data_IF_084739401146
#
_entry.id   IF_084739401146
#
_cell.length_a   1.000
_cell.length_b   1.000
_cell.length_c   1.000
_cell.angle_alpha   90.00
_cell.angle_beta   90.00
_cell.angle_gamma   90.00
#
_symmetry.space_group_name_H-M   'P 1'
#
loop_
_entity.id
_entity.type
_entity.pdbx_description
1 polymer ?
#
# COMPACT_ATOMS: atom_id res chain seq x y z
N UNK A 1 16.05 15.46 -6.39
CA UNK A 1 16.37 15.65 -5.00
C UNK A 1 15.31 14.96 -4.11
N UNK A 2 15.74 13.67 -2.96
CA UNK A 2 15.00 13.44 -1.88
C UNK A 2 14.85 14.68 -0.76
N UNK A 3 13.11 14.41 -0.12
CA UNK A 3 13.20 15.08 1.09
C UNK A 3 12.89 15.02 2.35
N UNK A 4 13.93 14.42 3.12
CA UNK A 4 13.93 13.85 4.36
C UNK A 4 13.48 14.74 5.29
N UNK A 5 12.37 14.46 5.94
CA UNK A 5 11.70 14.93 7.36
C UNK A 5 11.84 13.88 8.53
N UNK A 6 13.25 14.24 9.46
CA UNK A 6 13.64 13.80 10.61
C UNK A 6 12.88 14.47 11.45
N UNK A 7 12.49 15.67 12.10
CA UNK A 7 11.22 15.95 12.47
C UNK A 7 11.08 17.03 12.58
N UNK A 8 9.29 17.04 13.17
CA UNK A 8 8.35 17.97 12.94
C UNK A 8 7.39 17.55 12.18
N UNK A 9 6.28 18.70 11.90
CA UNK A 9 5.14 18.31 11.53
C UNK A 9 5.06 19.20 10.21
N UNK A 10 4.98 18.82 8.52
CA UNK A 10 4.75 19.15 7.42
C UNK A 10 4.08 18.36 7.28
N UNK A 11 2.74 19.63 6.31
CA UNK A 11 1.43 19.70 5.33
C UNK A 11 1.80 19.89 4.23
N UNK A 12 1.44 19.10 3.35
CA UNK A 12 1.55 19.83 1.57
C UNK A 12 -0.02 19.09 1.21
N UNK A 13 -0.41 20.11 0.63
CA UNK A 13 -1.50 20.44 0.28
C UNK A 13 -1.96 21.21 -1.18
N UNK A 14 -2.82 20.49 -1.88
CA UNK A 14 -3.64 21.55 -2.89
C UNK A 14 -4.13 22.72 -2.32
N UNK A 15 -4.05 23.41 -3.31
CA UNK A 15 -4.41 24.77 -2.43
C UNK A 15 -6.29 25.05 -3.19
N UNK A 16 -6.94 25.36 -2.17
CA UNK A 16 -8.72 25.22 -1.67
C UNK A 16 -8.51 24.12 -0.96
N UNK A 17 -7.76 22.91 -0.86
CA UNK A 17 -8.65 21.60 -0.19
C UNK A 17 -9.47 21.65 0.17
N UNK A 18 -10.33 21.03 0.36
CA UNK A 18 -11.58 21.02 1.18
C UNK A 18 -12.23 19.48 1.20
N UNK A 19 -12.17 19.14 2.27
CA UNK A 19 -12.73 17.36 2.98
C UNK A 19 -14.00 16.85 2.07
N UNK A 20 -14.52 17.97 1.99
CA UNK A 20 -16.10 18.55 1.58
C UNK A 20 -17.09 18.71 0.23
N UNK A 21 -15.90 19.94 -0.31
CA UNK A 21 -16.43 20.38 -1.84
C UNK A 21 -15.36 19.74 -2.52
N UNK A 22 -15.94 20.24 -3.92
CA UNK A 22 -15.16 19.76 -4.97
C UNK A 22 -13.80 20.83 -5.48
N UNK A 23 -12.42 20.25 -5.79
CA UNK A 23 -11.75 20.86 -5.93
C UNK A 23 -10.92 19.86 -6.96
N UNK A 24 -9.80 21.11 -7.63
CA UNK A 24 -8.53 20.33 -8.51
C UNK A 24 -7.55 19.63 -8.00
N UNK A 25 -7.39 18.84 -7.91
CA UNK A 25 -6.36 17.71 -7.33
C UNK A 25 -4.78 18.57 -8.02
N UNK A 26 -3.94 18.89 -7.18
CA UNK A 26 -2.44 19.81 -7.50
C UNK A 26 -2.04 18.34 -8.46
N UNK A 27 -1.33 18.54 -9.33
CA UNK A 27 -0.19 16.86 -9.97
C UNK A 27 1.59 17.48 -9.07
N UNK A 28 1.67 16.17 -8.76
CA UNK A 28 3.40 15.97 -8.49
C UNK A 28 3.74 15.75 -9.62
N UNK A 29 4.43 15.40 -10.37
CA UNK A 29 5.46 14.96 -11.42
C UNK A 29 6.15 14.36 -10.94
N UNK A 30 5.16 12.47 -10.75
CA UNK A 30 6.60 12.15 -10.17
C UNK A 30 7.74 11.10 -11.18
N UNK A 31 7.57 10.71 -12.43
CA UNK A 31 8.40 10.83 -13.28
C UNK A 31 9.17 11.33 -13.25
N UNK A 32 9.28 12.69 -12.63
CA UNK A 32 11.16 13.00 -12.79
C UNK A 32 11.74 12.50 -11.33
N UNK A 33 11.46 11.92 -10.81
CA UNK A 33 12.33 11.31 -9.58
C UNK A 33 13.00 10.03 -9.93
N UNK A 34 13.96 9.80 -9.30
CA UNK A 34 14.55 8.34 -9.73
C UNK A 34 14.99 8.13 -8.29
N UNK A 35 14.80 9.04 -7.27
CA UNK A 35 14.96 8.56 -5.83
C UNK A 35 13.68 8.57 -5.25
N UNK A 36 13.64 8.32 -3.49
CA UNK A 36 12.65 8.24 -3.02
C UNK A 36 11.94 10.18 -2.61
N UNK A 37 10.96 10.52 -2.95
CA UNK A 37 10.67 11.97 -3.02
C UNK A 37 10.55 12.25 -1.51
N UNK A 38 9.64 11.46 -0.42
CA UNK A 38 9.53 11.63 0.53
C UNK A 38 10.19 10.68 1.32
N UNK A 39 11.50 10.59 2.36
CA UNK A 39 11.52 9.84 3.47
C UNK A 39 11.22 10.69 4.65
N UNK A 40 10.46 9.88 5.67
CA UNK A 40 9.97 9.98 7.01
C UNK A 40 11.09 9.43 8.13
N UNK A 41 11.53 9.65 9.04
CA UNK A 41 12.00 8.87 9.86
C UNK A 41 12.25 9.69 10.81
N UNK A 42 12.91 9.72 12.21
CA UNK A 42 13.03 9.97 13.62
C UNK A 42 11.48 10.50 14.20
N UNK A 43 10.96 11.54 13.91
CA UNK A 43 9.87 11.79 15.05
C UNK A 43 8.72 12.38 13.78
N UNK A 44 9.35 12.60 12.14
CA UNK A 44 8.93 13.51 11.22
C UNK A 44 7.10 12.69 11.53
N UNK A 45 6.62 14.01 10.61
CA UNK A 45 5.00 13.77 10.97
C UNK A 45 4.41 14.30 9.33
N UNK A 46 4.34 13.51 8.27
CA UNK A 46 4.24 14.12 6.97
C UNK A 46 2.30 14.04 6.61
N UNK A 47 1.78 15.21 6.42
CA UNK A 47 0.36 15.13 5.80
C UNK A 47 0.74 15.17 4.51
N UNK A 48 -0.41 14.49 3.70
CA UNK A 48 -0.21 14.91 2.09
C UNK A 48 -1.76 14.66 1.58
N UNK A 49 -2.43 15.96 1.66
CA UNK A 49 -3.76 16.48 1.15
C UNK A 49 -4.15 16.60 -0.13
N UNK A 50 -4.92 15.75 -0.86
CA UNK A 50 -5.88 16.13 -1.89
C UNK A 50 -5.18 16.01 -3.55
N UNK A 51 -3.59 15.56 -3.52
CA UNK A 51 -2.62 15.53 -4.33
C UNK A 51 -2.79 14.62 -4.94
N UNK A 52 -2.29 15.00 -6.66
CA UNK A 52 -2.09 13.52 -7.18
C UNK A 52 -0.86 13.26 -7.71
N UNK A 53 -0.50 12.31 -7.88
CA UNK A 53 0.79 11.44 -8.11
C UNK A 53 0.52 10.82 -8.97
N UNK A 54 0.90 10.94 -10.15
CA UNK A 54 1.30 10.53 -11.72
C UNK A 54 2.41 10.45 -12.56
N UNK A 55 2.54 9.21 -13.41
CA UNK A 55 3.61 8.87 -14.20
C UNK A 55 5.05 8.46 -13.06
N UNK A 56 5.00 7.58 -12.55
CA UNK A 56 5.86 7.51 -11.62
C UNK A 56 7.31 6.72 -12.50
N UNK A 57 8.55 6.92 -12.52
CA UNK A 57 9.30 6.75 -13.25
C UNK A 57 9.94 5.45 -12.93
N UNK A 58 9.68 4.85 -14.30
CA UNK A 58 10.02 3.59 -14.30
C UNK A 58 11.03 2.66 -13.48
N UNK A 59 12.42 3.35 -14.25
CA UNK A 59 14.12 3.04 -13.82
C UNK A 59 14.30 3.27 -12.27
N UNK A 60 13.53 4.19 -11.69
CA UNK A 60 13.51 3.90 -9.83
C UNK A 60 13.68 3.00 -9.58
N UNK A 61 14.52 3.05 -8.47
CA UNK A 61 15.11 1.80 -7.63
C UNK A 61 14.20 1.57 -6.16
N UNK A 62 14.13 3.48 -5.86
CA UNK A 62 13.74 3.59 -4.68
C UNK A 62 12.15 3.81 -4.73
N UNK A 63 11.43 3.41 -3.20
CA UNK A 63 10.07 4.05 -3.28
C UNK A 63 9.84 5.10 -3.53
N UNK A 64 8.91 5.36 -3.91
CA UNK A 64 8.47 6.97 -4.03
C UNK A 64 8.29 7.61 -2.61
N UNK A 65 7.85 7.12 -1.64
CA UNK A 65 6.98 7.26 0.18
C UNK A 65 8.29 6.40 0.99
N UNK A 66 9.15 6.68 1.69
CA UNK A 66 9.68 5.74 2.67
C UNK A 66 9.66 6.29 3.86
N UNK A 67 9.11 5.25 4.76
CA UNK A 67 8.97 5.78 6.11
C UNK A 67 9.84 4.72 7.03
N UNK A 68 10.69 5.15 7.88
CA UNK A 68 11.21 4.10 8.58
C UNK A 68 11.53 4.61 10.65
N UNK A 69 11.41 3.70 11.00
CA UNK A 69 11.39 3.79 12.62
C UNK A 69 12.79 3.55 13.07
N UNK A 70 13.82 4.38 13.95
CA UNK A 70 15.67 4.50 13.87
C UNK A 70 15.15 5.36 15.61
N UNK A 71 13.96 5.65 16.30
CA UNK A 71 13.98 5.94 17.68
C UNK A 71 12.49 5.67 18.19
N UNK A 72 12.40 5.56 19.72
CA UNK A 72 11.28 5.22 20.62
C UNK A 72 9.98 6.05 20.17
N UNK A 73 10.13 7.12 19.46
CA UNK A 73 8.91 7.96 18.51
C UNK A 73 8.73 7.52 17.60
N UNK A 74 7.57 6.94 16.43
CA UNK A 74 7.44 6.73 16.01
C UNK A 74 7.37 7.66 14.59
N UNK A 75 7.76 7.81 13.06
CA UNK A 75 7.37 8.86 12.43
C UNK A 75 5.66 8.53 12.06
N UNK A 76 5.28 9.34 10.92
CA UNK A 76 4.01 9.59 11.26
C UNK A 76 3.66 10.00 9.77
N UNK A 77 2.72 9.13 8.33
CA UNK A 77 2.63 9.44 7.26
C UNK A 77 0.97 9.42 7.43
N UNK A 78 0.14 10.43 6.86
CA UNK A 78 -1.27 10.66 6.80
C UNK A 78 -1.10 10.86 4.86
N UNK A 79 -1.75 10.40 4.04
CA UNK A 79 -2.64 10.42 3.00
C UNK A 79 -4.12 10.18 2.98
N UNK A 80 -4.18 11.44 2.86
CA UNK A 80 -6.16 11.91 2.88
C UNK A 80 -6.33 12.52 1.38
N UNK A 81 -7.56 11.76 0.83
CA UNK A 81 -7.92 12.20 -0.27
C UNK A 81 -7.06 12.90 -1.91
N UNK A 82 -5.78 11.51 -1.70
CA UNK A 82 -4.77 11.49 -2.97
C UNK A 82 -5.54 10.84 -3.44
N UNK A 83 -4.69 11.39 -4.73
CA UNK A 83 -4.91 10.37 -6.18
C UNK A 83 -3.52 9.85 -6.78
N UNK A 84 -3.31 7.94 -6.79
CA UNK A 84 -1.46 7.89 -7.20
C UNK A 84 -2.09 6.69 -8.69
N UNK A 85 -1.70 7.43 -9.90
CA UNK A 85 -2.12 6.64 -11.32
C UNK A 85 -0.80 6.59 -12.07
N UNK A 86 -0.45 5.72 -12.67
CA UNK A 86 0.24 5.76 -13.82
C UNK A 86 -1.20 5.89 -15.02
N UNK A 87 -0.60 7.01 -15.93
CA UNK A 87 -1.19 7.18 -16.63
C UNK A 87 -1.01 6.65 -18.31
N UNK A 88 -2.18 6.29 -19.15
CA UNK A 88 -2.57 5.52 -20.00
C UNK A 88 -1.26 5.60 -21.25
N UNK A 89 0.34 7.00 -20.83
CA UNK A 89 1.21 6.61 -21.77
C UNK A 89 2.19 5.52 -21.69
N UNK A 90 3.29 5.79 -22.20
CA UNK A 90 4.37 4.79 -22.42
C UNK A 90 4.45 4.25 -20.79
N UNK A 91 4.52 4.85 -19.81
CA UNK A 91 4.83 4.42 -17.87
C UNK A 91 3.69 3.09 -17.74
N UNK A 92 2.00 2.96 -17.99
CA UNK A 92 1.17 2.05 -17.67
C UNK A 92 2.03 0.69 -18.44
N UNK A 93 2.60 0.88 -19.01
CA UNK A 93 3.53 -0.66 -19.86
C UNK A 93 4.47 -1.27 -19.11
N UNK A 94 4.85 -0.35 -18.88
CA UNK A 94 6.45 -0.51 -17.94
C UNK A 94 5.71 -1.41 -15.98
N UNK A 95 6.38 -2.64 -15.84
CA UNK A 95 6.48 -2.68 -14.43
C UNK A 95 7.55 -1.90 -13.69
N UNK A 96 7.28 -1.79 -12.27
CA UNK A 96 7.58 -0.92 -11.53
C UNK A 96 8.54 -1.84 -10.83
N UNK A 97 9.74 -1.82 -10.46
CA UNK A 97 10.95 -2.71 -9.64
C UNK A 97 11.33 -2.03 -8.24
N UNK A 98 10.34 -1.58 -7.58
CA UNK A 98 10.47 -0.82 -6.43
C UNK A 98 8.72 -0.62 -6.11
N UNK A 99 8.47 -0.13 -5.08
CA UNK A 99 7.15 -0.26 -4.36
C UNK A 99 7.12 1.14 -4.33
N UNK A 100 5.57 1.75 -4.32
CA UNK A 100 4.70 3.52 -4.21
C UNK A 100 5.33 3.37 -2.56
N UNK A 101 4.64 3.25 -1.86
CA UNK A 101 4.86 3.22 -0.23
C UNK A 101 5.91 2.05 0.25
N UNK A 102 6.95 2.22 1.03
CA UNK A 102 7.87 1.52 1.74
C UNK A 102 8.12 1.46 3.55
N UNK A 103 7.56 0.67 4.29
CA UNK A 103 7.13 1.08 5.64
C UNK A 103 7.96 -0.01 6.51
N UNK A 104 9.13 0.66 7.23
CA UNK A 104 9.82 -0.22 8.26
C UNK A 104 9.96 0.49 9.45
N UNK A 105 9.06 0.22 9.94
CA UNK A 105 8.19 0.98 11.41
C UNK A 105 7.69 2.56 11.14
N UNK A 106 6.84 2.72 11.89
CA UNK A 106 6.25 4.01 12.01
C UNK A 106 4.97 3.70 12.20
N UNK A 107 3.70 4.87 11.97
CA UNK A 107 2.28 5.00 11.80
C UNK A 107 2.20 5.80 10.49
N UNK A 108 1.47 4.67 9.90
CA UNK A 108 0.80 5.48 8.22
C UNK A 108 -0.87 4.98 8.65
N UNK A 109 -1.13 6.10 8.08
CA UNK A 109 -3.37 6.29 7.50
C UNK A 109 -3.13 6.36 6.16
N UNK A 110 -4.14 6.07 5.40
CA UNK A 110 -4.46 6.20 3.94
C UNK A 110 -5.90 6.46 4.19
N UNK A 111 -6.14 7.06 3.61
CA UNK A 111 -8.09 7.89 4.29
C UNK A 111 -8.32 8.27 2.39
N UNK A 112 -9.92 8.25 2.07
CA UNK A 112 -10.21 8.39 0.45
C UNK A 112 -9.53 8.52 -0.31
N UNK A 113 -8.17 7.46 -0.60
CA UNK A 113 -7.32 7.95 -1.45
C UNK A 113 -7.60 6.85 -2.94
N UNK A 114 -7.48 7.13 -4.03
CA UNK A 114 -7.94 6.48 -5.38
C UNK A 114 -5.89 6.13 -5.90
N UNK A 115 -6.23 4.66 -5.62
CA UNK A 115 -4.93 4.06 -6.35
C UNK A 115 -5.17 3.14 -7.58
N UNK A 116 -4.61 3.27 -8.50
CA UNK A 116 -4.81 2.50 -9.96
C UNK A 116 -3.67 2.81 -10.64
N UNK A 117 -3.90 1.32 -11.41
CA UNK A 117 -3.28 1.32 -13.13
C UNK A 117 -1.63 0.57 -12.91
N UNK A 118 -1.11 0.34 -11.47
CA UNK A 118 0.28 -0.21 -11.06
C UNK A 118 0.31 -1.66 -11.44
N UNK A 119 1.54 -1.48 -12.08
CA UNK A 119 2.57 -3.05 -12.73
C UNK A 119 3.71 -3.06 -11.84
N UNK A 120 3.82 -4.42 -11.23
CA UNK A 120 5.00 -4.01 -10.36
C UNK A 120 5.92 -5.43 -10.27
N UNK A 121 7.10 -6.07 -10.48
CA UNK A 121 8.00 -7.01 -10.63
C UNK A 121 8.81 -7.40 -9.67
N UNK A 122 9.71 -8.45 -9.29
CA UNK A 122 10.85 -8.73 -8.60
C UNK A 122 10.05 -8.39 -7.33
N UNK A 123 8.91 -9.21 -7.14
CA UNK A 123 8.08 -9.11 -5.54
C UNK A 123 7.34 -7.98 -5.43
N UNK A 124 7.96 -7.14 -5.64
CA UNK A 124 7.25 -5.58 -5.64
C UNK A 124 5.50 -5.53 -5.34
N UNK A 125 5.24 -4.76 -4.52
CA UNK A 125 3.49 -4.36 -4.39
C UNK A 125 3.66 -3.02 -4.22
N UNK A 126 2.30 -2.55 -4.13
CA UNK A 126 2.10 -1.17 -4.04
C UNK A 126 2.85 -0.47 -2.41
N UNK A 127 2.44 -1.20 -1.36
CA UNK A 127 2.87 -1.23 0.08
C UNK A 127 3.65 -1.93 -0.05
N UNK A 128 4.86 -1.74 0.75
CA UNK A 128 5.48 -3.05 1.16
C UNK A 128 5.78 -2.44 2.95
N UNK A 129 5.28 -3.60 3.66
CA UNK A 129 5.53 -2.79 4.70
C UNK A 129 6.88 -4.80 5.76
N UNK A 130 7.90 -4.10 5.81
CA UNK A 130 9.31 -4.76 6.30
C UNK A 130 9.02 -5.50 7.78
N UNK A 131 9.17 -6.41 7.86
CA UNK A 131 9.70 -6.97 9.45
C UNK A 131 10.23 -6.72 9.96
N UNK A 132 11.19 -5.50 10.02
CA UNK A 132 12.09 -4.73 10.15
C UNK A 132 11.76 -4.03 11.89
N UNK A 133 10.94 -3.11 12.26
CA UNK A 133 10.18 -2.38 13.18
C UNK A 133 8.63 -2.59 13.40
N UNK A 134 8.42 -2.01 14.93
CA UNK A 134 6.97 -1.97 14.71
C UNK A 134 6.07 -0.78 13.67
N UNK A 135 5.42 -1.96 13.03
CA UNK A 135 4.33 -0.59 11.81
C UNK A 135 2.77 -1.05 12.27
N UNK A 136 2.50 -0.02 12.28
CA UNK A 136 0.83 0.15 12.91
C UNK A 136 0.51 1.41 11.12
N UNK A 137 -0.51 0.43 10.63
CA UNK A 137 -0.87 0.88 8.95
C UNK A 137 -2.37 0.86 9.08
N UNK A 138 -2.97 2.10 9.06
CA UNK A 138 -4.72 1.74 8.77
C UNK A 138 -5.01 2.38 7.40
N UNK A 139 -5.80 1.56 6.85
CA UNK A 139 -6.49 2.16 5.23
C UNK A 139 -7.81 2.29 5.27
N UNK A 140 -8.99 3.23 4.67
CA UNK A 140 -9.99 3.08 5.26
C UNK A 140 -10.45 3.84 3.57
N UNK A 141 -11.40 3.78 3.17
CA UNK A 141 -11.98 4.45 1.90
C UNK A 141 -11.54 4.94 0.89
N UNK A 142 -10.65 3.87 0.74
CA UNK A 142 -9.44 3.46 -0.34
C UNK A 142 -9.85 2.57 -1.43
N UNK A 143 -9.69 3.15 -2.02
CA UNK A 143 -9.80 2.52 -3.70
C UNK A 143 -8.46 1.50 -4.07
N UNK A 144 -8.19 0.40 -4.81
CA UNK A 144 -7.16 -0.21 -5.55
C UNK A 144 -7.64 -0.89 -6.39
N UNK A 145 -7.29 -0.09 -7.63
CA UNK A 145 -7.85 -0.68 -9.13
C UNK A 145 -6.85 -1.27 -9.58
N UNK A 146 -7.04 -2.13 -10.95
CA UNK A 146 -5.68 -2.96 -11.99
C UNK A 146 -4.54 -2.65 -11.31
N UNK A 147 -4.21 -3.25 -10.04
CA UNK A 147 -3.01 -3.65 -9.26
C UNK A 147 -2.21 -5.07 -9.74
N UNK A 148 -1.32 -5.26 -10.45
CA UNK A 148 -0.89 -5.99 -11.22
C UNK A 148 0.58 -6.24 -10.67
N UNK A 149 0.81 -7.86 -9.86
CA UNK A 149 2.31 -8.29 -9.68
C UNK A 149 2.53 -9.40 -10.73
N UNK A 150 3.94 -9.31 -11.49
CA UNK A 150 4.56 -9.94 -12.41
C UNK A 150 5.56 -10.54 -12.26
N UNK A 151 6.30 -11.78 -12.63
CA UNK A 151 7.03 -12.80 -11.80
C UNK A 151 6.42 -13.80 -10.28
N UNK A 152 7.44 -13.81 -9.70
CA UNK A 152 6.94 -14.12 -8.48
C UNK A 152 6.63 -13.51 -7.37
N UNK A 153 5.84 -12.87 -6.57
CA UNK A 153 5.56 -12.08 -5.80
C UNK A 153 3.88 -12.05 -4.93
N UNK A 154 3.87 -11.45 -4.48
CA UNK A 154 2.63 -11.42 -2.97
C UNK A 154 2.16 -10.70 -2.40
N UNK A 155 0.66 -10.24 -2.76
CA UNK A 155 0.05 -9.26 -2.77
C UNK A 155 0.42 -8.15 -3.57
N UNK A 156 -0.33 -7.78 -4.72
CA UNK A 156 -0.22 -6.79 -5.49
C UNK A 156 -0.16 -5.09 -5.23
N UNK A 157 -1.05 -4.95 -4.35
CA UNK A 157 -1.29 -4.15 -3.25
C UNK A 157 -0.61 -3.81 -2.52
N UNK A 158 -0.74 -4.83 -1.25
CA UNK A 158 -0.17 -5.15 -0.16
C UNK A 158 0.80 -5.74 0.02
N UNK A 159 1.75 -6.03 0.34
CA UNK A 159 2.88 -7.33 1.24
C UNK A 159 2.96 -6.88 2.43
N UNK A 160 2.84 -7.10 3.49
CA UNK A 160 2.68 -7.12 4.87
C UNK A 160 3.62 -7.94 5.65
N UNK A 161 4.92 -7.66 6.02
CA UNK A 161 5.21 -8.50 6.77
C UNK A 161 5.16 -7.95 8.83
N UNK A 162 3.98 -8.66 9.38
CA UNK A 162 3.62 -8.11 10.96
C UNK A 162 4.48 -8.61 11.42
N UNK A 163 5.51 -8.33 12.00
CA UNK A 163 6.20 -8.51 13.30
C UNK A 163 6.46 -7.62 14.62
N UNK A 164 6.76 -7.93 15.65
CA UNK A 164 6.95 -6.83 16.85
C UNK A 164 5.87 -6.07 17.11
N UNK A 165 4.56 -6.40 16.77
CA UNK A 165 3.33 -6.02 17.53
C UNK A 165 2.57 -4.75 16.60
N UNK A 166 3.29 -5.60 15.17
CA UNK A 166 2.60 -4.58 13.81
C UNK A 166 1.29 -4.86 13.47
N UNK A 167 0.63 -3.54 12.68
CA UNK A 167 -0.60 -4.06 13.08
C UNK A 167 -1.43 -3.16 11.54
N UNK A 168 -1.76 -4.55 10.45
CA UNK A 168 -2.50 -3.55 8.99
C UNK A 168 -4.27 -3.61 9.39
N UNK A 169 -4.40 -2.60 9.06
CA UNK A 169 -5.85 -2.51 9.22
C UNK A 169 -6.62 -2.38 8.17
N UNK A 170 -7.30 -2.95 7.51
CA UNK A 170 -7.84 -2.62 5.97
C UNK A 170 -9.64 -2.04 6.50
N UNK A 171 -10.44 -1.31 6.40
CA UNK A 171 -11.86 -0.84 7.14
C UNK A 171 -12.23 -0.18 5.85
N UNK A 172 -13.28 0.04 6.54
CA UNK A 172 -14.55 1.75 6.00
C UNK A 172 -14.39 1.72 4.58
N UNK A 173 -15.52 0.60 3.92
CA UNK A 173 -15.24 0.39 2.77
C UNK A 173 -14.68 0.63 1.60
N UNK A 174 -13.40 0.55 1.83
CA UNK A 174 -12.36 -0.14 1.04
C UNK A 174 -12.50 -0.53 0.02
N UNK A 175 -11.57 -0.62 -1.22
CA UNK A 175 -12.27 -1.81 -2.37
C UNK A 175 -10.96 -1.86 -3.39
N UNK A 176 -10.27 -2.94 -3.33
CA UNK A 176 -9.71 -3.86 -4.08
C UNK A 176 -10.00 -4.68 -5.30
N UNK A 177 -10.55 -3.93 -6.64
CA UNK A 177 -10.82 -4.71 -7.95
C UNK A 177 -9.64 -4.52 -9.10
N UNK A 178 -9.12 -5.72 -9.07
CA UNK A 178 -8.75 -5.90 -11.06
C UNK A 178 -7.57 -6.59 -9.61
N UNK A 179 -7.33 -6.76 -8.63
CA UNK A 179 -5.26 -6.77 -7.95
C UNK A 179 -4.94 -8.35 -8.24
N UNK A 180 -3.80 -8.43 -8.96
CA UNK A 180 -3.59 -10.05 -9.11
C UNK A 180 -2.45 -10.05 -9.55
N UNK A 181 -1.76 -11.01 -8.40
CA UNK A 181 -0.50 -11.89 -9.09
C UNK A 181 -0.64 -12.94 -9.97
N UNK A 182 0.77 -13.02 -10.46
CA UNK A 182 0.59 -14.33 -11.42
C UNK A 182 -0.05 -15.62 -11.24
N UNK A 183 -0.40 -16.54 -11.85
CA UNK A 183 -0.71 -18.00 -11.75
C UNK A 183 0.27 -18.98 -11.16
N UNK A 184 1.27 -18.91 -10.45
CA UNK A 184 2.70 -19.46 -10.21
C UNK A 184 2.31 -19.67 -8.72
N UNK A 185 3.24 -21.22 -8.65
CA UNK A 185 3.15 -21.76 -7.06
C UNK A 185 3.77 -20.76 -6.03
N UNK A 186 4.71 -20.02 -6.56
CA UNK A 186 5.02 -18.95 -5.31
C UNK A 186 3.79 -17.54 -4.94
N UNK A 187 3.14 -17.50 -6.03
CA UNK A 187 1.92 -16.39 -5.86
C UNK A 187 1.18 -16.28 -4.92
N UNK A 188 1.22 -15.79 -4.27
CA UNK A 188 0.37 -15.20 -2.74
C UNK A 188 -0.58 -14.61 -2.45
N UNK A 189 -2.16 -14.43 -2.63
CA UNK A 189 -2.60 -13.21 -2.20
C UNK A 189 -3.10 -12.10 -3.74
N UNK A 190 -3.91 -12.18 -4.30
CA UNK A 190 -3.97 -11.09 -5.47
C UNK A 190 -4.05 -9.68 -5.26
N UNK A 191 -4.60 -9.45 -4.04
CA UNK A 191 -4.10 -8.36 -4.00
C UNK A 191 -3.38 -7.70 -2.92
N UNK A 192 -3.68 -8.77 -1.39
CA UNK A 192 -2.97 -8.53 0.04
C UNK A 192 -2.48 -9.95 0.31
N UNK A 193 -1.38 -9.77 0.65
CA UNK A 193 -0.36 -10.54 1.17
C UNK A 193 0.01 -10.27 2.67
N UNK A 194 -0.02 -11.32 3.51
CA UNK A 194 0.78 -10.86 4.94
C UNK A 194 1.30 -12.18 5.75
N UNK A 195 2.05 -11.93 6.47
CA UNK A 195 2.57 -12.56 7.48
C UNK A 195 2.52 -12.14 9.26
N UNK A 196 1.88 -12.63 9.44
CA UNK A 196 1.43 -12.35 10.91
C UNK A 196 1.95 -13.08 12.22
N UNK A 197 3.26 -12.72 12.81
CA UNK A 197 4.38 -13.32 13.38
C UNK A 197 4.14 -12.63 14.72
N UNK A 198 3.94 -13.44 16.07
CA UNK A 198 3.77 -12.41 17.26
C UNK A 198 2.40 -12.29 18.04
N UNK A 199 2.32 -12.14 19.37
CA UNK A 199 1.21 -12.69 19.75
C UNK A 199 0.32 -10.70 19.78
N UNK A 200 1.15 -10.14 19.41
CA UNK A 200 0.42 -8.56 19.33
C UNK A 200 0.06 -8.50 17.85
N UNK A 201 0.58 -8.78 17.22
CA UNK A 201 0.82 -8.65 15.93
C UNK A 201 -0.68 -8.96 14.97
N UNK A 202 -1.36 -8.28 14.27
CA UNK A 202 -2.99 -8.33 14.17
C UNK A 202 -3.13 -7.76 11.99
N UNK A 203 -3.67 -8.60 11.44
CA UNK A 203 -4.03 -8.18 10.56
C UNK A 203 -5.64 -8.10 10.61
N UNK A 204 -6.12 -7.20 10.41
CA UNK A 204 -7.47 -6.72 10.20
C UNK A 204 -8.29 -6.31 9.01
N UNK A 205 -8.97 -7.15 8.43
CA UNK A 205 -10.04 -6.53 7.39
C UNK A 205 -11.50 -6.39 7.64
N UNK A 206 -11.90 -5.26 7.34
CA UNK A 206 -13.35 -4.90 8.43
C UNK A 206 -14.08 -4.08 7.67
N UNK A 207 -15.41 -4.17 7.98
CA UNK A 207 -16.47 -2.97 7.83
C UNK A 207 -16.48 -2.78 6.38
N UNK A 208 -17.38 -3.40 5.53
CA UNK A 208 -17.60 -3.29 4.49
C UNK A 208 -16.84 -3.28 3.40
N UNK A 209 -15.24 -4.16 3.82
CA UNK A 209 -14.17 -3.59 2.51
C UNK A 209 -14.62 -4.68 1.15
N UNK A 210 -14.42 -4.64 0.52
CA UNK A 210 -14.83 -5.38 -0.92
C UNK A 210 -13.30 -5.30 -1.68
N UNK A 211 -13.36 -7.01 -1.80
CA UNK A 211 -12.31 -7.91 -3.05
C UNK A 211 -13.51 -8.03 -4.57
N UNK A 212 -12.94 -7.31 -5.99
CA UNK A 212 -13.55 -8.04 -6.28
C UNK A 212 -13.18 -7.94 -7.84
N UNK A 213 -13.29 -9.69 -8.20
CA UNK A 213 -11.86 -9.92 -9.85
C UNK A 213 -10.57 -9.79 -9.14
N UNK A 214 -9.74 -10.20 -7.75
CA UNK A 214 -8.71 -10.17 -7.62
C UNK A 214 -8.52 -11.74 -7.91
N UNK A 215 -7.15 -11.66 -8.41
CA UNK A 215 -6.82 -13.35 -8.55
C UNK A 215 -5.24 -13.46 -8.08
N UNK A 216 -5.09 -14.91 -7.70
CA UNK A 216 -3.71 -15.34 -7.67
C UNK A 216 -3.60 -16.81 -7.41
N UNK A 217 -2.58 -17.28 -7.51
CA UNK A 217 -2.29 -19.08 -7.60
C UNK A 217 -3.07 -19.35 -6.56
N UNK A 218 -2.65 -19.05 -4.84
CA UNK A 218 -2.84 -18.88 -3.66
C UNK A 218 -3.63 -17.89 -3.07
N UNK A 219 -4.55 -17.67 -2.61
CA UNK A 219 -5.46 -16.96 -1.88
C UNK A 219 -5.83 -16.09 -2.76
N UNK A 220 -7.02 -15.99 -3.66
CA UNK A 220 -7.79 -14.97 -4.91
C UNK A 220 -7.39 -13.60 -4.39
N UNK A 221 -7.96 -13.68 -3.23
CA UNK A 221 -7.46 -11.91 -2.75
C UNK A 221 -6.58 -11.65 -2.23
N UNK A 222 -6.56 -12.51 -1.01
CA UNK A 222 -6.04 -12.25 0.39
C UNK A 222 -5.47 -13.65 0.33
N UNK A 223 -3.95 -13.66 1.09
CA UNK A 223 -3.16 -14.83 1.35
C UNK A 223 -2.63 -14.29 2.77
N UNK A 224 -3.26 -15.40 4.52
CA UNK A 224 -2.55 -14.61 4.88
C UNK A 224 -1.51 -16.10 5.90
N UNK A 225 -0.64 -15.88 6.40
CA UNK A 225 0.05 -16.52 7.23
C UNK A 225 0.44 -16.35 8.73
N UNK A 226 0.17 -17.10 9.25
CA UNK A 226 -0.08 -16.99 11.16
C UNK A 226 0.65 -17.98 11.96
N UNK A 227 1.55 -16.77 12.35
CA UNK A 227 2.75 -17.86 13.58
C UNK A 227 3.15 -16.69 14.64
N UNK A 228 3.38 -17.69 15.55
CA UNK A 228 3.85 -17.42 17.14
C UNK A 228 2.42 -16.51 17.62
N UNK A 229 1.09 -17.18 17.23
CA UNK A 229 0.11 -16.54 18.01
C UNK A 229 -0.52 -15.15 17.47
N UNK A 230 0.38 -14.85 16.36
CA UNK A 230 -0.41 -13.90 15.19
C UNK A 230 -1.91 -13.77 15.17
N UNK A 231 -2.63 -12.47 15.03
CA UNK A 231 -3.81 -12.77 14.89
C UNK A 231 -4.68 -12.23 13.48
N UNK A 232 -5.83 -12.82 12.85
CA UNK A 232 -6.41 -12.13 11.51
C UNK A 232 -7.97 -12.16 12.54
N UNK A 233 -8.56 -10.67 11.62
CA UNK A 233 -9.52 -10.70 11.69
C UNK A 233 -10.11 -10.63 10.17
N UNK A 234 -11.17 -11.46 9.55
CA UNK A 234 -12.03 -10.77 8.82
C UNK A 234 -13.66 -11.10 8.89
N UNK A 235 -13.99 -9.79 9.19
CA UNK A 235 -15.29 -9.10 9.94
C UNK A 235 -16.29 -8.67 8.87
N UNK A 236 -17.13 -8.87 8.20
CA UNK A 236 -18.02 -7.65 7.22
C UNK A 236 -17.45 -7.41 5.72
N UNK A 237 -16.66 -8.86 5.08
CA UNK A 237 -15.84 -8.36 4.06
C UNK A 237 -16.81 -8.92 2.96
N UNK A 238 -16.91 -8.49 1.66
CA UNK A 238 -17.06 -9.48 0.35
C UNK A 238 -16.10 -9.41 -0.52
N UNK A 239 -15.96 -10.82 -1.30
CA UNK A 239 -15.27 -11.32 -2.35
C UNK A 239 -16.32 -11.63 -3.58
N UNK A 240 -16.12 -11.21 -4.53
CA UNK A 240 -16.71 -11.48 -5.53
C UNK A 240 -15.82 -11.46 -6.85
N UNK A 241 -16.30 -12.70 -7.04
CA UNK A 241 -15.30 -13.15 -8.44
C UNK A 241 -14.09 -13.10 -8.45
N UNK A 242 -13.52 -13.00 -7.23
CA UNK A 242 -11.94 -13.67 -7.36
C UNK A 242 -11.49 -15.34 -7.44
N UNK A 243 -10.52 -15.14 -8.14
CA UNK A 243 -10.41 -16.42 -8.55
C UNK A 243 -9.02 -17.22 -8.15
N UNK A 244 -8.99 -17.98 -8.26
CA UNK A 244 -7.29 -19.14 -7.43
C UNK A 244 -7.25 -20.29 -8.03
N UNK A 245 -6.16 -20.41 -8.47
CA UNK A 245 -5.56 -21.83 -9.12
C UNK A 245 -5.47 -22.95 -8.39
N UNK A 246 -5.25 -22.70 -7.20
CA UNK A 246 -4.99 -24.10 -6.30
C UNK A 246 -5.21 -24.12 -5.06
N UNK A 247 -5.16 -22.86 -4.33
CA UNK A 247 -5.90 -22.99 -2.82
C UNK A 247 -6.51 -21.45 -2.36
N UNK A 248 -7.31 -21.53 -1.34
CA UNK A 248 -8.13 -20.63 -0.66
C UNK A 248 -8.77 -19.32 -1.70
N UNK A 249 -9.94 -19.88 -2.18
CA UNK A 249 -10.88 -18.96 -2.90
C UNK A 249 -11.35 -18.26 -2.17
#
# INVERSE_FOLDING_TARGET
MSTTLLKGHVVIQTDGYNSIEDYTKQSILTSSFSSSLFTISGTGHLELLGLHFDNLNPSSNDPLISISTDSDFPPQLQIEDCEFSQGSDSYSTYSLSNSIISISGGIMKIERTTIENYKFMNGNSLIYIKPDQTSTVTISQTKFTYITQTGAGKGSAINAQLQQDSILKVTDSCTFSNCSTQQSYDCLGGAIYAVVDGSNSQFIVSDLVKFEKCQSFQGGAISVELLNMGTCEVNNVQFKECTVNNDGG
#
